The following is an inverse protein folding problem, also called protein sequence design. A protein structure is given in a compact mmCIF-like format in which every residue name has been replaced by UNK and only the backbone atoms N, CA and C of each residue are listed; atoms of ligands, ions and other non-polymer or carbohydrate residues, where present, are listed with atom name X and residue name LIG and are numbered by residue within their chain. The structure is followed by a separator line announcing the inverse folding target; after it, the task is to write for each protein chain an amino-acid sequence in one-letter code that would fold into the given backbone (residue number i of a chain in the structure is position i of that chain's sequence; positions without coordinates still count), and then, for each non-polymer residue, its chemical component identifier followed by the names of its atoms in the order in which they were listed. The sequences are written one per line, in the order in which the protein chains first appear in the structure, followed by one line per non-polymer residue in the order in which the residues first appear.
data_IF_701784638579
#
_entry.id   IF_701784638579
#
_cell.length_a   1.000
_cell.length_b   1.000
_cell.length_c   1.000
_cell.angle_alpha   90.00
_cell.angle_beta   90.00
_cell.angle_gamma   90.00
#
_symmetry.space_group_name_H-M   'P 1'
#
loop_
_entity.id
_entity.type
_entity.pdbx_description
1 polymer ?
#
# COMPACT_ATOMS: atom_id res chain seq x y z
N UNK A 1 -4.01 31.99 7.83
CA UNK A 1 -3.66 32.70 6.44
C UNK A 1 -2.18 32.14 6.11
N UNK A 2 -2.17 31.26 4.85
CA UNK A 2 -1.64 30.53 3.89
C UNK A 2 -1.34 31.87 2.98
N UNK A 3 -0.12 31.88 2.78
CA UNK A 3 0.54 33.06 2.35
C UNK A 3 0.38 33.13 0.77
N UNK A 4 0.25 32.01 -0.21
CA UNK A 4 -0.16 31.85 -1.27
C UNK A 4 -1.71 30.93 -1.29
N UNK A 5 -2.83 32.13 -2.40
CA UNK A 5 -4.19 31.91 -2.13
C UNK A 5 -4.87 30.85 -3.00
N UNK A 6 -3.72 29.45 -2.78
CA UNK A 6 -3.97 28.31 -3.16
C UNK A 6 -5.87 27.68 -2.89
N UNK A 7 -6.62 27.38 -4.09
CA UNK A 7 -7.67 26.80 -3.55
C UNK A 7 -7.69 25.50 -3.52
N UNK A 8 -7.60 24.90 -2.12
CA UNK A 8 -7.45 23.23 -2.37
C UNK A 8 -8.53 22.47 -3.30
N UNK A 9 -8.17 21.65 -3.64
CA UNK A 9 -8.75 21.19 -4.79
C UNK A 9 -10.21 19.89 -3.96
N UNK A 10 -11.21 20.02 -4.77
CA UNK A 10 -12.41 19.20 -4.15
C UNK A 10 -12.03 17.96 -3.96
N UNK A 11 -12.31 17.15 -2.59
CA UNK A 11 -12.35 16.07 -2.46
C UNK A 11 -10.93 16.10 -1.43
N UNK A 12 -10.24 16.58 -1.19
CA UNK A 12 -8.64 17.14 -0.71
C UNK A 12 -9.20 17.39 0.95
N UNK A 13 -8.26 17.16 1.79
CA UNK A 13 -8.23 17.61 2.93
C UNK A 13 -8.45 18.97 3.20
N UNK A 14 -9.55 19.36 3.80
CA UNK A 14 -10.45 20.93 3.96
C UNK A 14 -10.90 21.65 2.58
N UNK A 15 -11.26 20.05 1.77
CA UNK A 15 -12.44 20.55 0.72
C UNK A 15 -13.41 19.24 0.53
N UNK A 16 -13.77 18.64 1.28
CA UNK A 16 -14.82 17.64 1.30
C UNK A 16 -16.00 18.12 1.13
N UNK A 17 -16.92 16.69 0.84
CA UNK A 17 -18.63 17.50 1.13
C UNK A 17 -18.85 16.49 1.71
N UNK A 18 -20.30 17.00 2.84
CA UNK A 18 -20.71 16.13 3.39
C UNK A 18 -20.54 14.45 3.40
N UNK A 19 -21.23 14.10 1.88
CA UNK A 19 -20.43 12.56 1.73
C UNK A 19 -19.41 11.79 1.47
N UNK A 20 -18.15 12.78 0.98
CA UNK A 20 -17.28 12.04 1.04
C UNK A 20 -16.41 12.70 2.75
N UNK A 21 -17.09 13.51 3.47
CA UNK A 21 -16.01 13.01 4.70
C UNK A 21 -16.97 12.30 5.09
N UNK A 22 -18.47 11.30 5.41
CA UNK A 22 -18.90 10.12 5.42
C UNK A 22 -17.99 8.66 4.99
N UNK A 23 -17.65 9.00 4.19
CA UNK A 23 -16.92 7.79 2.75
C UNK A 23 -15.37 7.58 3.83
N UNK A 24 -14.77 8.62 3.87
CA UNK A 24 -13.66 8.62 4.48
C UNK A 24 -13.87 8.06 6.02
N UNK A 25 -14.58 8.67 6.97
CA UNK A 25 -15.24 8.20 8.03
C UNK A 25 -15.61 6.78 8.10
N UNK A 26 -16.61 6.13 6.97
CA UNK A 26 -16.07 4.64 6.77
C UNK A 26 -15.23 3.86 6.72
N UNK A 27 -14.08 4.81 5.71
CA UNK A 27 -13.21 4.02 5.77
C UNK A 27 -11.50 3.80 6.97
N UNK A 28 -12.05 4.78 7.90
CA UNK A 28 -11.06 4.42 8.94
C UNK A 28 -11.83 3.48 10.17
N UNK A 29 -12.97 3.56 9.68
CA UNK A 29 -14.20 2.88 10.62
C UNK A 29 -14.02 1.10 10.19
N UNK A 30 -13.97 1.10 9.25
CA UNK A 30 -13.52 -0.76 8.67
C UNK A 30 -12.20 -1.06 9.59
N UNK A 31 -11.30 0.30 9.00
CA UNK A 31 -9.48 -0.78 9.23
C UNK A 31 -9.81 -0.54 11.03
N UNK A 32 -11.11 0.61 12.25
CA UNK A 32 -10.90 -0.02 13.65
C UNK A 32 -11.67 -1.49 13.98
N UNK A 33 -12.43 -1.62 12.87
CA UNK A 33 -13.31 -2.40 13.07
C UNK A 33 -12.72 -3.82 12.84
N UNK A 34 -11.63 -4.09 11.74
CA UNK A 34 -11.09 -5.25 11.54
C UNK A 34 -9.86 -5.59 12.83
N UNK A 35 -9.51 -4.40 13.15
CA UNK A 35 -8.65 -4.41 14.37
C UNK A 35 -9.02 -5.06 15.30
N UNK A 36 -9.69 -4.45 16.03
CA UNK A 36 -11.23 -5.04 17.40
C UNK A 36 -11.40 -6.58 17.28
N UNK A 37 -11.70 -6.99 15.81
CA UNK A 37 -11.83 -8.57 15.42
C UNK A 37 -10.38 -9.44 15.98
N UNK A 38 -9.20 -8.62 14.94
CA UNK A 38 -7.92 -9.59 15.39
C UNK A 38 -7.95 -9.38 17.40
N UNK A 39 -8.06 -8.91 17.89
CA UNK A 39 -8.11 -8.28 19.14
C UNK A 39 -8.51 -8.93 20.01
N UNK A 40 -10.00 -9.30 19.65
CA UNK A 40 -11.21 -10.56 20.04
C UNK A 40 -10.87 -11.83 19.83
N UNK A 41 -10.57 -11.83 18.61
CA UNK A 41 -9.48 -13.90 18.04
C UNK A 41 -8.50 -14.07 19.21
N UNK A 42 -7.47 -13.02 19.21
CA UNK A 42 -6.45 -13.15 20.26
C UNK A 42 -6.89 -13.37 21.63
N UNK A 43 -7.75 -12.61 22.31
CA UNK A 43 -8.38 -13.02 23.17
C UNK A 43 -9.54 -14.29 24.04
N UNK A 44 -10.24 -14.42 22.86
CA UNK A 44 -10.70 -15.95 22.80
C UNK A 44 -9.60 -17.16 22.81
N UNK A 45 -8.57 -16.92 21.73
CA UNK A 45 -7.30 -18.01 21.84
C UNK A 45 -6.59 -17.81 23.04
N UNK A 46 -6.51 -17.10 23.87
CA UNK A 46 -5.31 -17.32 25.38
C UNK A 46 -6.13 -17.58 26.23
N UNK A 47 -7.67 -17.56 26.30
CA UNK A 47 -8.74 -17.44 26.95
C UNK A 47 -8.95 -19.22 26.84
N UNK A 48 -8.91 -20.22 25.88
CA UNK A 48 -8.32 -21.31 25.17
C UNK A 48 -7.84 -22.13 25.86
N UNK A 49 -6.56 -21.62 26.12
CA UNK A 49 -5.37 -21.66 25.68
C UNK A 49 -5.16 -21.88 27.23
N UNK A 50 -5.77 -21.25 28.52
CA UNK A 50 -5.82 -20.70 29.78
C UNK A 50 -6.67 -22.38 30.12
N UNK A 51 -8.09 -22.70 29.56
CA UNK A 51 -8.69 -23.67 30.17
C UNK A 51 -8.24 -25.15 29.76
N UNK A 52 -6.89 -24.73 28.83
CA UNK A 52 -5.85 -26.33 28.36
C UNK A 52 -7.16 -27.40 27.11
N UNK A 53 -7.66 -26.26 26.48
CA UNK A 53 -8.42 -26.55 25.48
C UNK A 53 -7.21 -26.68 24.43
N UNK A 54 -7.28 -27.80 23.56
CA UNK A 54 -6.28 -28.46 22.33
C UNK A 54 -6.51 -27.06 20.83
N UNK A 55 -6.01 -25.62 21.67
CA UNK A 55 -6.31 -24.48 20.42
C UNK A 55 -5.08 -24.75 19.20
N UNK A 56 -5.10 -25.12 17.98
CA UNK A 56 -4.17 -25.18 17.05
C UNK A 56 -3.92 -23.30 17.05
N UNK A 57 -2.48 -23.14 16.97
CA UNK A 57 -1.44 -22.05 16.93
C UNK A 57 -2.88 -20.96 15.97
N UNK A 58 -2.59 -19.85 16.19
CA UNK A 58 -3.37 -18.53 15.23
C UNK A 58 -2.19 -19.31 13.93
N UNK A 59 -2.46 -19.68 13.00
CA UNK A 59 -1.43 -19.47 11.90
C UNK A 59 -1.06 -18.25 11.34
N UNK A 60 0.20 -17.70 11.54
CA UNK A 60 0.56 -16.66 11.29
C UNK A 60 -0.04 -16.18 9.56
N UNK A 61 -0.34 -14.89 9.47
CA UNK A 61 -0.75 -14.51 8.23
C UNK A 61 -0.15 -14.97 7.35
N UNK A 62 -0.20 -15.73 6.57
CA UNK A 62 1.07 -16.61 5.56
C UNK A 62 0.63 -14.73 4.66
N UNK A 63 2.03 -14.62 4.36
CA UNK A 63 2.21 -13.31 3.17
C UNK A 63 2.11 -14.50 2.17
N UNK A 64 0.82 -14.23 1.37
CA UNK A 64 0.80 -14.16 0.58
C UNK A 64 1.63 -14.17 -0.26
N UNK A 65 2.44 -15.00 -1.01
CA UNK A 65 3.90 -14.96 -1.43
C UNK A 65 3.15 -14.36 -2.91
N UNK A 66 3.34 -12.76 -3.01
CA UNK A 66 3.11 -12.13 -4.51
C UNK A 66 4.29 -12.85 -5.51
N UNK A 67 3.90 -13.67 -6.54
CA UNK A 67 5.03 -14.03 -7.37
C UNK A 67 4.35 -12.67 -8.43
N UNK A 68 5.41 -12.18 -9.01
CA UNK A 68 5.67 -11.93 -10.20
C UNK A 68 5.89 -12.27 -11.66
N UNK A 69 4.45 -12.09 -12.46
CA UNK A 69 4.77 -12.73 -13.45
C UNK A 69 3.25 -13.55 -14.20
N UNK A 70 2.87 -12.70 -15.22
CA UNK A 70 2.20 -12.67 -16.05
C UNK A 70 1.70 -14.52 -16.07
N UNK A 71 0.13 -15.03 -16.01
CA UNK A 71 -0.06 -16.32 -16.15
C UNK A 71 -0.93 -16.67 -15.59
N UNK A 72 -2.29 -16.93 -15.72
CA UNK A 72 -3.62 -17.51 -15.29
C UNK A 72 -3.15 -19.39 -14.77
N UNK A 73 -4.28 -19.07 -14.14
CA UNK A 73 -4.86 -20.61 -14.20
C UNK A 73 -4.58 -21.31 -12.94
N UNK A 74 -5.76 -22.29 -12.55
CA UNK A 74 -5.94 -23.29 -10.91
C UNK A 74 -7.12 -23.39 -10.72
N UNK A 75 -7.81 -22.99 -10.95
CA UNK A 75 -9.71 -23.43 -10.54
C UNK A 75 -10.14 -24.08 -11.51
N UNK A 76 -9.89 -25.40 -11.63
CA UNK A 76 -10.10 -26.78 -12.01
C UNK A 76 -10.94 -27.32 -10.82
N UNK A 77 -11.79 -27.46 -10.07
CA UNK A 77 -12.29 -27.89 -9.02
C UNK A 77 -13.55 -27.62 -9.06
N UNK A 78 -14.69 -28.60 -9.37
CA UNK A 78 -16.27 -28.84 -9.46
C UNK A 78 -16.94 -28.03 -8.94
N UNK A 79 -18.19 -27.60 -9.97
CA UNK A 79 -19.49 -26.88 -9.54
C UNK A 79 -19.71 -27.40 -8.34
N UNK A 80 -20.00 -26.41 -7.29
CA UNK A 80 -20.74 -26.87 -5.94
C UNK A 80 -21.93 -25.44 -6.19
N UNK A 81 -23.71 -26.16 -5.10
CA UNK A 81 -23.93 -24.54 -5.42
C UNK A 81 -23.95 -23.24 -4.82
N UNK A 82 -24.52 -22.35 -4.70
CA UNK A 82 -24.20 -21.03 -3.77
C UNK A 82 -23.10 -20.59 -2.73
N UNK A 83 -21.88 -21.20 -2.81
CA UNK A 83 -21.27 -21.31 -1.57
C UNK A 83 -21.24 -20.10 -0.98
N UNK A 84 -21.81 -19.81 0.24
CA UNK A 84 -21.62 -18.95 0.93
C UNK A 84 -20.58 -18.20 1.21
N UNK A 85 -20.55 -16.87 1.03
CA UNK A 85 -19.12 -16.30 1.06
C UNK A 85 -18.72 -15.87 2.19
N UNK A 86 -18.10 -16.68 2.75
CA UNK A 86 -17.70 -16.67 4.34
C UNK A 86 -16.02 -16.60 3.90
N UNK A 87 -15.53 -16.41 5.05
CA UNK A 87 -13.80 -16.01 5.61
C UNK A 87 -13.36 -17.93 6.75
N UNK A 88 -12.41 -18.20 6.15
CA UNK A 88 -12.17 -19.40 7.00
C UNK A 88 -11.99 -19.21 8.64
N UNK A 89 -10.80 -17.92 8.60
CA UNK A 89 -10.59 -17.29 9.81
C UNK A 89 -11.56 -16.63 10.63
N UNK A 90 -12.25 -15.64 9.79
CA UNK A 90 -13.42 -14.81 10.59
C UNK A 90 -14.56 -14.47 9.46
N UNK A 91 -15.50 -15.48 9.91
CA UNK A 91 -16.70 -15.98 9.55
C UNK A 91 -17.76 -14.79 10.22
N UNK A 92 -17.33 -14.42 11.60
CA UNK A 92 -18.60 -13.46 11.83
C UNK A 92 -17.84 -11.79 11.28
N UNK A 93 -16.73 -11.97 11.10
CA UNK A 93 -16.76 -10.64 9.86
C UNK A 93 -17.21 -10.24 8.97
N UNK A 94 -16.90 -11.70 8.50
CA UNK A 94 -17.54 -11.77 6.96
C UNK A 94 -19.50 -10.89 7.38
N UNK A 95 -20.08 -11.56 7.72
CA UNK A 95 -21.31 -11.09 8.49
C UNK A 95 -21.39 -9.84 8.21
N UNK A 96 -20.74 -8.88 9.09
CA UNK A 96 -20.80 -8.00 9.87
C UNK A 96 -20.05 -6.61 8.50
N UNK A 97 -19.29 -7.34 7.84
CA UNK A 97 -19.06 -6.55 6.77
C UNK A 97 -20.04 -6.90 5.08
N UNK A 98 -20.95 -8.01 5.19
CA UNK A 98 -22.07 -8.20 4.01
C UNK A 98 -23.10 -7.64 5.00
N UNK A 99 -23.41 -6.33 5.86
CA UNK A 99 -24.58 -5.54 6.46
C UNK A 99 -24.31 -4.77 5.85
N UNK A 100 -22.69 -4.17 6.22
CA UNK A 100 -22.07 -2.74 5.56
C UNK A 100 -22.07 -2.39 3.77
N UNK A 101 -22.79 -3.31 3.26
CA UNK A 101 -22.86 -3.45 2.01
C UNK A 101 -24.41 -3.49 1.47
N UNK A 102 -25.04 -2.04 1.12
CA UNK A 102 -26.72 -2.21 0.64
C UNK A 102 -27.03 -2.87 -0.01
N UNK A 103 -28.04 -3.55 0.34
CA UNK A 103 -28.84 -4.86 -0.41
C UNK A 103 -29.04 -4.54 -2.11
N UNK A 104 -29.26 -3.43 -2.59
CA UNK A 104 -29.30 -2.63 -4.19
C UNK A 104 -28.04 -2.00 -4.53
N UNK A 105 -27.07 -2.58 -3.75
CA UNK A 105 -25.89 -1.99 -4.52
C UNK A 105 -25.33 -2.35 -5.20
N UNK A 106 -25.28 -1.73 -6.56
CA UNK A 106 -24.28 -2.29 -7.63
C UNK A 106 -23.67 -3.27 -7.52
N UNK A 107 -23.21 -4.58 -8.11
CA UNK A 107 -22.09 -5.27 -8.11
C UNK A 107 -21.75 -5.84 -6.13
N UNK A 108 -23.23 -5.72 -5.66
CA UNK A 108 -23.00 -6.40 -4.06
C UNK A 108 -21.75 -7.87 -4.19
N UNK A 109 -22.28 -8.78 -5.25
CA UNK A 109 -21.56 -9.90 -4.56
C UNK A 109 -19.64 -9.96 -5.13
N UNK A 110 -19.46 -8.82 -5.89
CA UNK A 110 -18.20 -8.45 -6.03
C UNK A 110 -17.95 -7.76 -5.08
N UNK A 111 -18.32 -6.68 -4.15
CA UNK A 111 -18.12 -6.18 -2.93
C UNK A 111 -18.23 -7.07 -1.79
N UNK A 112 -18.91 -7.64 -1.71
CA UNK A 112 -18.57 -8.90 -0.79
C UNK A 112 -17.59 -9.63 -0.90
N UNK A 113 -16.98 -10.47 -2.11
CA UNK A 113 -15.67 -10.76 -2.36
C UNK A 113 -14.45 -10.13 -2.00
N UNK A 114 -14.40 -8.48 -2.24
CA UNK A 114 -13.64 -7.88 -1.92
C UNK A 114 -13.26 -7.50 -0.72
N UNK A 115 -14.38 -7.34 0.45
CA UNK A 115 -14.36 -7.63 1.62
C UNK A 115 -13.61 -8.95 2.13
N UNK A 116 -13.95 -9.85 2.04
CA UNK A 116 -13.64 -11.23 2.16
C UNK A 116 -11.90 -10.65 1.95
N UNK A 117 -11.54 -10.56 0.60
CA UNK A 117 -10.21 -10.45 0.32
C UNK A 117 -9.60 -9.51 1.38
N UNK A 118 -10.14 -8.34 1.30
CA UNK A 118 -9.64 -7.41 2.40
C UNK A 118 -9.37 -7.86 4.19
N UNK A 119 -10.02 -9.24 4.42
CA UNK A 119 -9.80 -9.20 5.90
C UNK A 119 -8.48 -10.40 5.90
N UNK A 120 -7.74 -10.94 4.46
CA UNK A 120 -6.52 -11.30 4.38
C UNK A 120 -5.18 -10.40 4.10
N UNK A 121 -5.29 -9.08 3.79
CA UNK A 121 -4.63 -8.31 3.07
C UNK A 121 -4.41 -7.03 4.68
N UNK A 122 -5.67 -6.71 4.93
CA UNK A 122 -5.54 -5.55 5.79
C UNK A 122 -5.27 -6.51 7.89
N UNK A 123 -4.50 -6.79 8.05
CA UNK A 123 -4.40 -7.22 9.20
C UNK A 123 -3.43 -6.21 10.42
N UNK A 124 -2.88 -6.44 11.23
CA UNK A 124 -3.07 -5.44 12.10
C UNK A 124 -1.85 -4.62 11.88
N UNK A 125 -0.58 -6.25 11.40
CA UNK A 125 0.25 -5.20 10.50
C UNK A 125 0.15 -4.25 9.66
N UNK A 126 -0.32 -4.45 8.91
CA UNK A 126 -1.29 -3.35 7.90
C UNK A 126 -1.32 -2.44 8.22
N UNK A 127 -1.97 -2.33 9.14
CA UNK A 127 -2.52 -1.31 9.68
C UNK A 127 -1.78 -0.60 10.76
N UNK A 128 -0.94 -0.95 11.33
CA UNK A 128 0.35 -0.48 11.98
C UNK A 128 1.51 0.28 10.86
N UNK A 129 1.72 -0.65 9.38
CA UNK A 129 2.51 0.20 8.73
C UNK A 129 2.12 1.16 7.94
N UNK A 130 0.57 1.23 7.84
CA UNK A 130 -0.02 2.35 7.55
C UNK A 130 0.86 3.59 8.19
N UNK A 131 -0.19 3.53 9.46
CA UNK A 131 0.35 5.10 10.22
C UNK A 131 1.88 5.26 10.26
N UNK A 132 2.53 4.12 10.48
CA UNK A 132 4.50 4.85 10.83
C UNK A 132 5.28 4.47 9.49
N UNK A 133 4.85 3.79 8.97
CA UNK A 133 5.44 3.49 7.49
C UNK A 133 4.96 4.18 6.47
N UNK A 134 3.37 4.41 6.19
CA UNK A 134 2.79 4.98 4.65
C UNK A 134 2.85 6.36 4.67
N UNK A 135 2.22 6.75 5.85
CA UNK A 135 2.06 8.33 6.01
C UNK A 135 2.69 9.18 6.01
N UNK A 136 4.16 8.53 7.04
CA UNK A 136 5.30 9.45 7.32
C UNK A 136 4.92 11.16 7.68
N UNK A 137 5.46 12.52 7.21
CA UNK A 137 4.96 13.90 7.46
C UNK A 137 3.64 14.12 6.71
N UNK A 138 3.31 13.14 6.18
CA UNK A 138 1.49 13.66 5.73
C UNK A 138 0.50 13.80 6.78
N UNK A 139 -0.81 14.39 6.69
CA UNK A 139 -1.80 13.67 7.19
C UNK A 139 -2.29 12.21 6.74
N UNK A 140 -2.54 11.42 7.84
CA UNK A 140 -3.24 10.11 7.60
C UNK A 140 -4.24 10.38 6.63
N UNK A 141 -5.72 11.33 6.98
CA UNK A 141 -6.67 11.22 6.11
C UNK A 141 -5.98 11.59 4.80
N UNK A 142 -5.64 12.39 4.24
CA UNK A 142 -4.45 12.40 2.99
C UNK A 142 -4.49 11.35 2.06
N UNK A 143 -3.51 10.61 2.92
CA UNK A 143 -3.37 9.12 2.35
C UNK A 143 -4.60 8.25 2.03
N UNK A 144 -5.56 8.32 2.38
CA UNK A 144 -6.66 7.71 2.37
C UNK A 144 -7.47 8.07 1.43
N UNK A 145 -7.45 9.66 1.60
CA UNK A 145 -8.45 10.25 0.31
C UNK A 145 -8.26 9.97 -1.16
N UNK A 146 -6.24 9.77 -1.25
CA UNK A 146 -5.97 9.29 -2.39
C UNK A 146 -6.38 7.94 -2.99
N UNK A 147 -6.96 6.99 -2.46
CA UNK A 147 -7.30 6.00 -2.86
C UNK A 147 -8.86 5.84 -2.66
N UNK A 148 -9.61 6.38 -1.97
CA UNK A 148 -11.13 7.13 -2.05
C UNK A 148 -11.23 7.65 -3.15
N UNK A 149 -10.25 8.69 -3.58
CA UNK A 149 -10.33 9.41 -4.93
C UNK A 149 -10.24 8.24 -6.19
N UNK A 150 -8.99 7.72 -5.94
CA UNK A 150 -8.39 6.56 -7.14
C UNK A 150 -9.75 5.27 -7.42
N UNK A 151 -10.61 5.45 -6.09
CA UNK A 151 -11.75 4.34 -6.44
C UNK A 151 -13.00 4.65 -6.46
N UNK A 152 -13.14 6.30 -6.93
CA UNK A 152 -14.56 6.86 -7.44
C UNK A 152 -15.51 6.75 -6.01
N UNK A 153 -14.77 7.24 -5.05
CA UNK A 153 -15.65 6.97 -4.12
C UNK A 153 -16.08 5.77 -3.42
N UNK A 154 -15.63 4.63 -3.88
CA UNK A 154 -16.48 3.18 -3.59
C UNK A 154 -15.45 2.68 -2.30
N UNK A 155 -15.58 2.92 -0.98
CA UNK A 155 -15.10 2.51 0.75
C UNK A 155 -14.13 0.86 -0.11
N UNK A 156 -15.34 0.11 0.05
CA UNK A 156 -14.20 -1.28 0.02
C UNK A 156 -13.55 -1.74 -1.11
N UNK A 157 -13.67 -0.83 -2.43
CA UNK A 157 -12.53 -1.36 -3.40
C UNK A 157 -11.21 0.20 -2.75
N UNK A 158 -11.09 0.62 -2.23
CA UNK A 158 -9.92 1.68 -1.50
C UNK A 158 -9.34 1.32 -0.70
N UNK A 159 -10.16 0.34 0.19
CA UNK A 159 -9.31 -0.16 1.57
C UNK A 159 -8.68 -1.55 0.69
N UNK A 160 -9.01 -2.07 -0.05
CA UNK A 160 -8.22 -2.97 -0.36
C UNK A 160 -6.87 -2.57 -1.21
N UNK A 161 -7.16 -1.81 -2.29
CA UNK A 161 -6.20 -1.06 -2.86
C UNK A 161 -4.65 -0.35 -1.73
N UNK A 162 -5.84 -0.04 -0.89
CA UNK A 162 -4.76 0.79 0.50
C UNK A 162 -4.28 -0.30 0.82
N UNK A 163 -4.38 -1.58 1.44
CA UNK A 163 -4.07 -2.78 2.04
C UNK A 163 -3.18 -3.41 1.02
N UNK A 164 -3.51 -3.63 0.18
CA UNK A 164 -2.37 -4.13 -0.96
C UNK A 164 -1.11 -3.08 -1.43
N UNK A 165 -1.29 -2.00 -1.32
CA UNK A 165 -0.20 -0.57 -1.75
C UNK A 165 0.54 -0.58 -0.46
N UNK A 166 -0.20 -1.16 0.58
CA UNK A 166 0.74 -1.33 1.58
C UNK A 166 1.96 -2.50 1.86
N UNK A 167 0.92 -3.58 1.82
CA UNK A 167 1.51 -4.47 1.83
C UNK A 167 2.63 -4.70 0.98
N UNK A 168 2.49 -4.13 -0.46
CA UNK A 168 3.50 -4.25 -1.31
C UNK A 168 4.74 -3.52 -0.86
N UNK A 169 4.60 -2.16 -0.20
CA UNK A 169 5.43 -1.24 0.43
C UNK A 169 6.44 -2.11 1.62
N UNK A 170 5.43 -2.71 2.07
CA UNK A 170 6.26 -3.68 3.11
C UNK A 170 7.11 -4.82 2.78
N UNK A 171 6.43 -5.70 2.50
CA UNK A 171 7.29 -6.54 2.11
C UNK A 171 7.97 -7.32 0.97
N UNK A 172 7.33 -6.63 -0.60
CA UNK A 172 7.88 -6.67 -1.70
C UNK A 172 8.88 -5.80 -1.95
N UNK A 173 8.53 -4.74 -2.29
CA UNK A 173 9.58 -3.22 -1.92
C UNK A 173 10.14 -2.89 -1.26
N UNK A 174 9.79 -3.66 0.04
CA UNK A 174 10.18 -2.74 1.58
C UNK A 174 11.01 -1.58 1.75
N UNK A 175 10.25 -0.39 1.37
CA UNK A 175 10.26 0.80 0.78
C UNK A 175 10.99 1.49 2.06
N UNK A 176 10.33 1.10 3.47
CA UNK A 176 11.11 1.95 4.45
C UNK A 176 12.15 1.34 4.90
N UNK A 177 11.94 0.01 4.74
CA UNK A 177 12.73 -0.94 5.67
C UNK A 177 14.05 -1.38 5.23
N UNK A 178 14.28 -1.47 4.25
CA UNK A 178 15.07 -1.19 3.45
C UNK A 178 15.82 -0.18 1.82
N UNK A 179 14.87 -0.10 1.58
CA UNK A 179 15.64 0.75 0.28
C UNK A 179 15.76 2.42 0.68
N UNK A 180 14.64 3.05 1.22
CA UNK A 180 15.27 4.53 1.84
C UNK A 180 15.98 4.28 3.19
N UNK A 181 15.79 3.31 3.90
CA UNK A 181 17.18 3.17 5.27
C UNK A 181 18.18 3.08 4.87
N UNK A 182 18.61 2.50 3.39
CA UNK A 182 20.11 2.24 2.66
C UNK A 182 20.58 3.43 1.79
N UNK A 183 19.60 4.04 0.71
CA UNK A 183 19.70 4.83 0.46
C UNK A 183 20.79 4.54 -0.61
N UNK A 184 21.42 5.89 -1.24
CA UNK A 184 22.37 6.12 -2.45
C UNK A 184 23.75 6.01 -2.07
N UNK A 185 23.85 5.91 0.05
CA UNK A 185 24.99 5.79 0.45
C UNK A 185 25.62 4.06 0.89
N UNK A 186 24.32 3.10 0.61
CA UNK A 186 24.75 1.89 0.78
C UNK A 186 24.91 1.11 -0.56
N UNK A 187 24.55 2.18 -1.98
CA UNK A 187 24.81 1.77 -3.05
C UNK A 187 26.43 2.01 -3.70
N UNK A 188 26.28 3.04 -3.22
CA UNK A 188 27.89 3.98 -2.92
C UNK A 188 29.24 2.91 -2.39
N UNK A 189 28.76 2.03 -1.13
CA UNK A 189 29.43 0.94 -0.42
C UNK A 189 29.46 -0.33 -1.47
N UNK A 190 28.09 -0.72 -2.06
CA UNK A 190 28.44 -1.87 -3.10
C UNK A 190 29.11 -1.57 -4.14
N UNK A 191 29.18 -0.29 -4.89
CA UNK A 191 29.76 -0.81 -5.64
C UNK A 191 31.81 -0.39 -5.49
N UNK A 192 31.64 0.42 -4.51
CA UNK A 192 33.12 0.45 -4.01
C UNK A 192 33.67 -0.94 -3.80
N UNK A 193 33.15 -1.28 -2.87
CA UNK A 193 33.34 -2.48 -2.09
C UNK A 193 33.05 -4.12 -2.14
N UNK A 194 32.29 -3.69 -3.44
CA UNK A 194 31.75 -5.33 -4.05
C UNK A 194 32.78 -5.89 -4.68
N UNK A 195 32.60 -6.88 -4.13
CA UNK A 195 33.18 -8.35 -4.99
C UNK A 195 33.52 -8.05 -6.66
N UNK A 196 34.27 -8.35 -7.51
CA UNK A 196 34.44 -7.87 -8.84
C UNK A 196 33.29 -8.74 -9.72
N UNK A 197 32.52 -8.21 -10.50
CA UNK A 197 31.22 -9.52 -10.39
C UNK A 197 29.81 -9.86 -10.10
N UNK A 198 30.09 -9.38 -8.85
CA UNK A 198 28.93 -9.22 -7.84
C UNK A 198 27.40 -8.59 -8.38
N UNK A 199 26.85 -9.38 -8.09
CA UNK A 199 25.43 -8.69 -8.07
C UNK A 199 25.44 -7.91 -7.52
N UNK A 200 25.71 -7.51 -5.97
CA UNK A 200 25.49 -6.36 -5.24
C UNK A 200 26.01 -5.06 -5.90
N UNK A 201 27.58 -5.20 -6.28
CA UNK A 201 28.59 -4.44 -6.99
C UNK A 201 27.61 -3.49 -8.42
N UNK A 202 26.99 -4.57 -8.84
CA UNK A 202 26.65 -4.37 -10.42
C UNK A 202 25.42 -3.49 -9.59
N UNK A 203 24.39 -3.85 -8.93
CA UNK A 203 22.88 -2.97 -8.06
C UNK A 203 23.24 -2.03 -8.12
N UNK A 204 24.47 -1.76 -6.69
CA UNK A 204 24.82 -0.32 -6.60
C UNK A 204 25.11 0.69 -7.78
N UNK A 205 26.28 0.35 -8.83
CA UNK A 205 25.95 0.82 -9.79
C UNK A 205 25.14 1.21 -10.69
N UNK A 206 24.61 -0.03 -10.77
CA UNK A 206 23.13 0.79 -11.68
C UNK A 206 22.36 1.57 -11.50
N UNK A 207 21.75 1.71 -10.04
CA UNK A 207 21.31 2.66 -8.97
C UNK A 207 21.92 3.82 -9.17
N UNK A 208 23.36 3.85 -8.78
CA UNK A 208 23.91 5.22 -8.91
C UNK A 208 24.42 5.60 -10.56
N UNK A 209 24.25 5.25 -11.34
CA UNK A 209 24.43 5.41 -12.89
C UNK A 209 22.94 6.15 -13.38
N UNK A 210 21.49 6.36 -12.53
CA UNK A 210 20.75 6.53 -13.21
C UNK A 210 20.85 8.20 -12.56
N UNK A 211 21.33 8.38 -10.96
CA UNK A 211 21.46 10.07 -10.81
C UNK A 211 22.45 10.64 -11.43
N UNK A 212 23.90 9.76 -11.63
CA UNK A 212 24.92 10.50 -12.70
C UNK A 212 24.50 10.75 -13.93
N UNK A 213 24.12 9.91 -14.66
CA UNK A 213 23.39 10.02 -15.88
C UNK A 213 22.49 10.95 -15.82
N UNK A 214 21.71 11.64 -15.05
CA UNK A 214 20.45 12.25 -14.93
C UNK A 214 19.30 11.93 -15.48
N UNK A 215 18.85 10.18 -15.39
CA UNK A 215 18.21 9.50 -16.23
C UNK A 215 17.01 9.82 -15.69
N UNK A 216 17.24 10.52 -14.23
CA UNK A 216 15.87 10.27 -13.30
C UNK A 216 16.56 11.70 -12.19
N UNK A 217 15.67 12.50 -12.09
CA UNK A 217 15.87 13.68 -10.87
C UNK A 217 14.75 14.46 -10.56
N UNK A 218 14.51 15.12 -9.18
CA UNK A 218 13.62 16.09 -8.78
C UNK A 218 14.77 17.76 -9.04
N UNK A 219 13.77 18.18 -9.42
CA UNK A 219 14.17 19.70 -9.55
C UNK A 219 12.48 21.01 -9.41
N UNK A 220 13.09 21.72 -8.35
CA UNK A 220 11.40 22.65 -8.68
C UNK A 220 10.25 22.26 -8.29
N UNK A 221 9.56 23.16 -8.70
CA UNK A 221 7.61 22.79 -8.24
C UNK A 221 7.04 23.10 -9.83
N UNK A 222 6.02 22.71 -9.77
CA UNK A 222 5.02 23.51 -10.96
C UNK A 222 4.12 24.61 -10.63
N UNK A 223 3.50 25.02 -11.52
CA UNK A 223 2.78 25.97 -11.02
C UNK A 223 1.91 25.96 -10.08
N UNK A 224 1.68 24.56 -9.24
CA UNK A 224 0.64 24.51 -8.41
C UNK A 224 1.43 23.67 -7.13
N UNK A 225 2.58 24.23 -6.93
CA UNK A 225 3.48 23.58 -6.01
C UNK A 225 3.88 22.46 -5.72
N UNK A 226 3.55 21.24 -7.19
CA UNK A 226 3.79 20.14 -6.93
C UNK A 226 5.18 19.73 -7.18
N UNK A 227 6.09 18.70 -6.70
CA UNK A 227 7.56 19.10 -7.10
C UNK A 227 7.33 17.68 -8.13
N UNK A 228 8.35 18.57 -9.62
CA UNK A 228 8.84 18.05 -10.03
C UNK A 228 9.80 17.06 -10.24
N UNK A 229 9.61 15.63 -11.02
CA UNK A 229 10.07 14.27 -11.36
C UNK A 229 10.80 14.32 -12.67
N UNK A 230 12.09 14.46 -13.16
CA UNK A 230 12.49 14.89 -14.86
C UNK A 230 12.58 13.78 -15.01
N UNK A 231 12.55 12.76 -16.19
CA UNK A 231 12.86 11.60 -16.78
C UNK A 231 13.42 11.68 -18.02
N UNK A 232 14.68 11.22 -18.16
CA UNK A 232 14.79 11.86 -19.17
C UNK A 232 15.39 10.48 -20.82
N UNK A 233 13.85 10.14 -20.61
CA UNK A 233 14.10 8.80 -21.55
C UNK A 233 15.23 8.38 -22.81
N UNK A 234 15.31 9.56 -23.27
CA UNK A 234 16.41 9.14 -24.77
C UNK A 234 17.52 8.93 -23.96
N UNK A 235 18.00 9.01 -23.10
CA UNK A 235 18.88 8.64 -22.07
C UNK A 235 19.00 6.70 -21.76
N UNK A 236 17.91 6.37 -21.99
CA UNK A 236 17.77 4.84 -21.37
C UNK A 236 18.21 4.20 -22.09
N UNK A 237 18.78 2.78 -21.59
CA UNK A 237 19.30 1.84 -22.72
C UNK A 237 19.15 0.66 -21.88
N UNK A 238 18.23 -0.27 -22.23
CA UNK A 238 18.13 -1.39 -21.37
C UNK A 238 19.27 -2.17 -20.96
N UNK A 239 19.96 -2.24 -21.56
CA UNK A 239 21.73 -3.04 -21.41
C UNK A 239 22.50 -2.32 -20.37
N UNK A 240 21.96 -1.42 -20.01
CA UNK A 240 22.70 -0.32 -18.78
C UNK A 240 22.39 -1.00 -17.41
N UNK A 241 21.25 -1.38 -17.43
CA UNK A 241 20.77 -1.63 -16.35
C UNK A 241 19.89 -2.38 -15.79
N UNK A 242 19.91 -3.51 -15.00
CA UNK A 242 19.06 -4.34 -14.35
C UNK A 242 17.50 -3.56 -13.96
N UNK A 243 16.35 -4.37 -14.51
CA UNK A 243 15.07 -3.89 -13.86
C UNK A 243 14.63 -3.58 -12.72
N UNK A 244 15.42 -4.82 -11.67
CA UNK A 244 14.90 -4.53 -10.26
C UNK A 244 15.82 -2.77 -10.06
N UNK A 245 17.15 -2.56 -10.72
CA UNK A 245 17.66 -1.46 -10.15
C UNK A 245 17.42 -0.02 -10.44
N UNK A 246 16.40 -0.15 -11.27
CA UNK A 246 15.46 0.62 -12.46
C UNK A 246 14.18 0.89 -11.72
N UNK A 247 13.80 0.30 -10.80
CA UNK A 247 12.25 0.24 -10.25
C UNK A 247 12.75 0.59 -8.60
N UNK A 248 13.66 0.25 -8.36
CA UNK A 248 14.15 0.67 -6.63
C UNK A 248 14.95 2.17 -6.55
N UNK A 249 15.58 2.41 -7.89
CA UNK A 249 15.76 3.51 -8.32
C UNK A 249 14.20 4.61 -8.45
N UNK A 250 13.47 4.32 -8.98
CA UNK A 250 11.94 5.02 -9.50
C UNK A 250 11.34 5.22 -7.92
N UNK A 251 11.31 4.33 -7.20
CA UNK A 251 10.28 4.23 -6.08
C UNK A 251 11.37 5.30 -5.19
N UNK A 252 12.50 5.14 -5.01
CA UNK A 252 13.86 6.05 -4.06
C UNK A 252 13.24 7.29 -4.64
N UNK A 253 13.36 7.70 -5.72
CA UNK A 253 12.67 9.19 -6.59
C UNK A 253 11.52 9.82 -5.91
N UNK A 254 10.26 8.71 -6.37
CA UNK A 254 9.12 9.29 -5.88
C UNK A 254 9.16 9.48 -4.28
N UNK A 255 9.35 8.61 -3.27
CA UNK A 255 9.97 8.82 -1.74
C UNK A 255 10.59 9.94 -1.14
N UNK A 256 11.46 10.44 -2.34
CA UNK A 256 12.10 11.78 -2.20
C UNK A 256 11.66 13.09 -2.51
N UNK A 257 10.26 12.81 -3.67
CA UNK A 257 9.69 13.72 -4.11
C UNK A 257 8.54 14.16 -2.79
N UNK A 258 8.14 12.76 -2.01
CA UNK A 258 7.04 12.85 -0.79
C UNK A 258 7.82 13.97 0.06
N UNK A 259 9.22 13.89 0.57
CA UNK A 259 10.21 14.35 1.48
C UNK A 259 10.07 15.91 1.05
N UNK A 260 9.74 16.52 -0.48
CA UNK A 260 9.77 17.83 -0.37
C UNK A 260 8.04 18.46 -0.83
N UNK A 261 7.11 17.47 -0.50
CA UNK A 261 5.60 18.07 -0.51
C UNK A 261 5.70 19.33 1.04
N UNK A 262 5.15 20.35 0.89
CA UNK A 262 4.27 20.98 1.75
C UNK A 262 2.95 21.17 1.68
N UNK A 263 2.30 21.20 3.00
CA UNK A 263 0.75 21.16 2.79
C UNK A 263 0.17 22.92 2.44
N UNK A 264 -0.82 22.62 1.58
CA UNK A 264 -1.83 21.77 1.45
C UNK A 264 -1.87 20.51 0.11
N UNK A 265 -0.03 20.45 -0.48
CA UNK A 265 0.08 19.99 -1.90
C UNK A 265 0.16 18.82 -0.95
N UNK A 266 -0.43 17.87 -1.41
CA UNK A 266 -0.85 15.68 -1.00
C UNK A 266 0.24 15.14 -2.56
N UNK A 267 0.27 14.00 -2.55
CA UNK A 267 0.90 13.44 -3.64
C UNK A 267 -0.86 12.91 -4.42
N UNK A 268 -0.45 12.85 -5.76
CA UNK A 268 -1.54 12.26 -6.90
C UNK A 268 -2.10 10.71 -6.42
#
# INVERSE_FOLDING_TARGET
MSQNGHQIAPGHLGNLTDEQEAKLRQLWSFGFQVLEMYETESRIYEEKKARGEAVDPPKPAAAAASSSGGGGWGLFGKKKGPTELTHPKFPNSVKELQKLVPADEPDRDELVKLAIEALDVYTPETARSILIEAVKHEHPDTLALRFLRARKWNVLRAVLMLAKSVRWRVEDMKVDRVLMRQGEGHMFEQELHGAAGSRDKTFGKDFLNQMRWAKGFLHGTDRDGRPVNYIRAARHRASDQSVESLEKFTVYCIELARLSLQAPVEMG
#
